data_IF_385426889543
#
_entry.id   IF_385426889543
#
_cell.length_a   1.000
_cell.length_b   1.000
_cell.length_c   1.000
_cell.angle_alpha   90.00
_cell.angle_beta   90.00
_cell.angle_gamma   90.00
#
_symmetry.space_group_name_H-M   'P 1'
#
loop_
_entity.id
_entity.type
_entity.pdbx_description
1 polymer ?
#
# COMPACT_ATOMS: atom_id res chain seq x y z
N UNK A 1 -24.05 21.90 -17.14
CA UNK A 1 -24.26 22.32 -15.87
C UNK A 1 -24.98 22.61 -15.24
N UNK A 2 -25.32 21.69 -14.06
CA UNK A 2 -26.61 22.06 -13.20
C UNK A 2 -26.83 23.06 -12.41
N UNK A 3 -28.33 23.63 -12.97
CA UNK A 3 -28.44 25.35 -12.08
C UNK A 3 -28.70 25.20 -10.55
N UNK A 4 -29.73 23.78 -10.75
CA UNK A 4 -29.83 23.39 -8.90
C UNK A 4 -28.20 23.67 -8.17
N UNK A 5 -26.82 22.95 -8.81
CA UNK A 5 -25.61 22.73 -8.22
C UNK A 5 -25.36 23.76 -7.94
N UNK A 6 -25.40 25.38 -8.69
CA UNK A 6 -24.85 26.14 -8.54
C UNK A 6 -25.75 27.23 -7.45
N UNK A 7 -27.09 27.07 -7.09
CA UNK A 7 -27.97 27.52 -6.50
C UNK A 7 -27.28 27.06 -5.09
N UNK A 8 -27.21 25.62 -4.82
CA UNK A 8 -26.71 24.75 -3.55
C UNK A 8 -25.39 25.08 -3.38
N UNK A 9 -24.80 25.54 -4.04
CA UNK A 9 -22.88 25.66 -3.86
C UNK A 9 -22.80 27.58 -3.34
N UNK A 10 -23.95 28.14 -3.92
CA UNK A 10 -23.51 29.60 -3.47
C UNK A 10 -24.37 29.66 -2.19
N UNK A 11 -24.86 28.53 -1.54
CA UNK A 11 -25.81 28.65 -0.31
C UNK A 11 -24.61 28.12 1.01
N UNK A 12 -24.37 28.56 2.19
CA UNK A 12 -23.99 28.05 3.33
C UNK A 12 -24.26 26.76 3.41
N UNK A 13 -23.56 25.57 3.96
CA UNK A 13 -23.70 24.69 5.16
C UNK A 13 -24.91 24.46 5.60
N UNK A 14 -25.94 23.54 5.34
CA UNK A 14 -27.19 23.58 6.86
C UNK A 14 -28.14 24.58 6.57
N UNK A 15 -28.13 25.74 6.27
CA UNK A 15 -29.49 26.36 5.64
C UNK A 15 -30.39 25.63 5.33
N UNK A 16 -31.48 26.21 5.56
CA UNK A 16 -32.91 25.53 5.18
C UNK A 16 -33.08 24.97 3.87
N UNK A 17 -33.55 24.22 3.51
CA UNK A 17 -34.23 23.31 2.35
C UNK A 17 -34.83 24.69 1.23
N UNK A 18 -34.29 24.49 0.44
CA UNK A 18 -34.78 25.21 -0.71
C UNK A 18 -35.38 24.53 -2.04
N UNK A 19 -37.01 25.04 -2.22
CA UNK A 19 -37.78 24.56 -3.74
C UNK A 19 -37.27 25.48 -4.81
N UNK A 20 -36.70 25.01 -5.82
CA UNK A 20 -36.84 25.52 -6.97
C UNK A 20 -37.35 24.85 -7.84
N UNK A 21 -38.34 25.96 -8.79
CA UNK A 21 -39.09 25.00 -9.81
C UNK A 21 -38.13 25.26 -11.56
N UNK A 22 -38.33 24.37 -11.97
CA UNK A 22 -37.41 24.08 -13.08
C UNK A 22 -37.62 24.70 -14.23
N UNK A 23 -39.31 25.00 -14.42
CA UNK A 23 -40.27 25.81 -15.57
C UNK A 23 -39.15 27.37 -15.49
N UNK A 24 -38.70 27.60 -14.45
CA UNK A 24 -38.21 29.02 -14.08
C UNK A 24 -36.75 29.15 -14.61
N UNK A 25 -36.62 27.66 -14.59
CA UNK A 25 -35.41 27.98 -15.10
C UNK A 25 -34.65 27.73 -16.55
N UNK A 26 -35.58 27.78 -17.10
CA UNK A 26 -36.23 27.25 -18.91
C UNK A 26 -35.25 28.31 -19.42
N UNK A 27 -35.34 29.40 -19.15
CA UNK A 27 -34.66 31.02 -19.64
C UNK A 27 -33.10 31.13 -19.63
N UNK A 28 -32.81 30.22 -18.30
CA UNK A 28 -31.12 30.84 -17.94
C UNK A 28 -30.46 29.61 -18.94
N UNK A 29 -31.40 28.56 -18.54
CA UNK A 29 -30.51 26.97 -19.15
C UNK A 29 -31.46 26.66 -19.47
N UNK A 30 -31.40 26.81 -21.12
CA UNK A 30 -32.94 26.17 -21.99
C UNK A 30 -32.36 24.66 -22.23
N UNK A 31 -30.60 24.31 -22.09
CA UNK A 31 -30.33 23.17 -23.01
C UNK A 31 -30.65 22.49 -21.68
N UNK A 32 -30.45 22.46 -20.29
CA UNK A 32 -30.44 21.73 -19.18
C UNK A 32 -31.81 21.08 -19.44
N UNK A 33 -32.81 22.29 -19.54
CA UNK A 33 -34.19 22.09 -19.32
C UNK A 33 -35.15 21.07 -20.34
N UNK A 34 -34.06 21.42 -21.45
CA UNK A 34 -35.03 20.85 -22.73
C UNK A 34 -34.18 19.36 -22.70
N UNK A 35 -33.29 18.55 -22.22
CA UNK A 35 -31.88 17.55 -22.85
C UNK A 35 -32.70 16.66 -21.64
N UNK A 36 -32.84 17.37 -20.56
CA UNK A 36 -32.64 17.08 -19.16
C UNK A 36 -33.69 16.75 -17.81
N UNK A 37 -34.94 18.34 -17.69
CA UNK A 37 -35.50 18.03 -16.97
C UNK A 37 -37.30 17.66 -17.77
N UNK A 38 -37.50 18.41 -18.77
CA UNK A 38 -38.25 18.11 -19.62
C UNK A 38 -38.56 16.48 -19.65
N UNK A 39 -37.58 15.76 -20.50
CA UNK A 39 -37.87 14.07 -21.29
C UNK A 39 -38.01 12.97 -19.22
N UNK A 40 -37.66 13.72 -18.59
CA UNK A 40 -37.68 13.32 -17.06
C UNK A 40 -38.47 13.67 -16.16
N UNK A 41 -39.38 14.37 -16.68
CA UNK A 41 -40.66 14.66 -15.92
C UNK A 41 -40.04 15.36 -14.55
N UNK A 42 -38.92 16.37 -14.40
CA UNK A 42 -38.31 16.92 -13.02
C UNK A 42 -39.07 18.09 -12.86
N UNK A 43 -40.12 18.92 -12.51
CA UNK A 43 -40.51 19.56 -12.28
C UNK A 43 -40.50 20.59 -11.25
N UNK A 44 -40.31 19.92 -9.87
CA UNK A 44 -40.11 21.03 -8.60
C UNK A 44 -38.47 20.10 -8.00
N UNK A 45 -37.72 20.94 -7.40
CA UNK A 45 -36.73 20.00 -6.45
C UNK A 45 -36.61 20.90 -5.17
N UNK A 46 -36.86 19.80 -4.01
CA UNK A 46 -36.58 20.71 -3.03
C UNK A 46 -35.07 20.15 -2.76
N UNK A 47 -34.25 20.70 -2.18
CA UNK A 47 -33.23 21.10 -2.15
C UNK A 47 -32.10 21.33 -0.87
N UNK A 48 -31.15 20.92 -0.54
CA UNK A 48 -30.26 20.98 0.96
C UNK A 48 -28.94 21.08 0.39
N UNK A 49 -27.76 21.48 0.94
CA UNK A 49 -26.47 21.64 0.53
C UNK A 49 -25.86 20.84 2.14
N UNK A 50 -25.37 19.49 2.05
CA UNK A 50 -24.86 19.34 3.41
C UNK A 50 -23.34 19.31 3.48
N UNK A 51 -22.50 19.65 2.49
CA UNK A 51 -21.23 20.34 3.05
C UNK A 51 -21.04 21.36 1.52
N UNK A 52 -19.88 22.14 1.72
CA UNK A 52 -19.90 22.76 0.54
C UNK A 52 -18.29 23.15 1.08
N UNK A 53 -16.92 22.96 0.87
CA UNK A 53 -16.14 23.21 0.98
C UNK A 53 -15.00 23.09 -0.17
N UNK A 54 -13.91 23.85 -0.53
CA UNK A 54 -13.34 23.90 -1.54
C UNK A 54 -12.79 22.98 -2.78
N UNK A 55 -12.84 21.72 -1.78
CA UNK A 55 -12.68 20.59 -2.20
C UNK A 55 -13.46 19.50 -2.98
N UNK A 56 -14.97 19.45 -1.81
CA UNK A 56 -15.60 18.45 -1.20
C UNK A 56 -17.21 19.76 -1.75
N UNK A 57 -18.33 19.44 -2.66
CA UNK A 57 -19.81 19.62 -2.32
C UNK A 57 -20.91 18.74 -2.52
N UNK A 58 -21.34 18.26 -1.38
CA UNK A 58 -22.27 17.29 -1.36
C UNK A 58 -23.65 18.22 -0.72
N UNK A 59 -24.90 17.60 -1.53
CA UNK A 59 -26.17 17.81 -1.62
C UNK A 59 -27.36 16.73 -1.63
N UNK A 60 -28.69 16.97 -1.61
CA UNK A 60 -29.46 15.72 -1.95
C UNK A 60 -30.45 16.96 -2.20
N UNK A 61 -30.77 16.57 -3.81
CA UNK A 61 -32.01 17.28 -4.05
C UNK A 61 -33.34 15.76 -4.40
N UNK A 62 -34.46 15.91 -3.79
CA UNK A 62 -35.81 15.56 -4.39
C UNK A 62 -36.46 16.03 -5.16
N UNK A 63 -37.09 15.28 -6.60
CA UNK A 63 -37.64 15.57 -7.66
C UNK A 63 -39.25 15.54 -7.35
N UNK A 64 -39.80 16.47 -8.16
CA UNK A 64 -41.14 15.87 -8.82
C UNK A 64 -41.65 16.13 -9.73
N UNK A 65 -42.89 15.34 -10.48
CA UNK A 65 -43.07 15.95 -11.77
C UNK A 65 -43.59 17.30 -11.71
N UNK A 66 -43.83 17.95 -13.37
CA UNK A 66 -44.54 19.16 -13.65
C UNK A 66 -46.13 19.34 -13.17
N UNK A 67 -46.44 17.67 -12.97
CA UNK A 67 -47.94 17.77 -12.62
C UNK A 67 -48.54 17.74 -11.02
N UNK A 68 -47.45 16.86 -9.91
CA UNK A 68 -47.61 17.27 -9.27
C UNK A 68 -47.48 19.09 -8.36
N UNK A 69 -48.19 18.95 -7.19
CA UNK A 69 -47.84 20.37 -6.02
C UNK A 69 -46.37 20.49 -6.07
N UNK A 70 -45.86 21.66 -5.78
CA UNK A 70 -44.84 21.81 -5.42
C UNK A 70 -44.71 21.57 -3.76
N UNK A 71 -42.80 21.29 -3.24
CA UNK A 71 -42.43 20.78 -1.94
C UNK A 71 -43.11 22.06 -0.99
N UNK A 72 -43.54 21.49 -0.19
CA UNK A 72 -44.50 22.66 1.34
C UNK A 72 -43.55 22.84 2.20
N UNK A 73 -43.55 23.57 2.91
CA UNK A 73 -42.47 23.68 4.46
C UNK A 73 -42.51 22.74 5.15
N UNK A 74 -43.61 21.30 5.20
CA UNK A 74 -43.60 19.97 5.89
C UNK A 74 -42.55 19.76 5.50
N UNK A 75 -42.29 19.29 4.24
CA UNK A 75 -40.97 18.22 3.15
C UNK A 75 -39.95 19.34 3.56
N UNK A 76 -40.02 20.64 3.64
CA UNK A 76 -38.83 21.27 3.91
C UNK A 76 -38.17 20.96 4.91
N UNK A 77 -39.02 20.92 5.77
CA UNK A 77 -38.61 21.10 7.67
C UNK A 77 -38.26 19.31 7.49
N UNK A 78 -38.69 18.46 6.96
CA UNK A 78 -37.87 17.26 6.98
C UNK A 78 -37.31 16.79 6.10
N UNK A 79 -36.33 17.43 5.13
CA UNK A 79 -34.98 17.90 4.74
C UNK A 79 -34.51 18.33 5.69
N UNK A 80 -35.27 19.48 6.57
CA UNK A 80 -34.00 19.73 7.29
C UNK A 80 -33.77 19.27 9.28
N UNK A 81 -34.76 18.35 9.44
CA UNK A 81 -34.55 17.35 10.17
C UNK A 81 -33.44 15.96 10.25
N UNK A 82 -33.75 16.02 8.45
CA UNK A 82 -32.66 14.67 8.02
C UNK A 82 -31.44 14.77 7.80
N UNK A 83 -30.58 16.53 7.69
CA UNK A 83 -29.83 16.69 6.92
C UNK A 83 -28.47 16.64 8.08
N UNK A 84 -28.77 16.57 9.46
CA UNK A 84 -27.24 15.95 10.35
C UNK A 84 -27.28 14.53 10.05
N UNK A 85 -28.46 14.30 10.24
CA UNK A 85 -27.91 12.45 10.09
C UNK A 85 -27.17 12.14 8.86
N UNK A 86 -27.53 12.91 7.40
CA UNK A 86 -26.80 12.31 6.33
C UNK A 86 -25.51 13.07 5.96
N UNK A 87 -25.36 14.23 6.89
CA UNK A 87 -24.17 14.70 7.06
C UNK A 87 -23.34 14.03 7.90
N UNK A 88 -23.64 13.21 8.89
CA UNK A 88 -22.73 12.26 9.93
C UNK A 88 -22.45 10.77 8.68
N UNK A 89 -23.69 10.33 8.14
CA UNK A 89 -23.26 9.24 7.20
C UNK A 89 -22.54 9.51 6.63
N UNK A 90 -22.21 10.60 5.55
CA UNK A 90 -20.85 11.07 4.52
C UNK A 90 -19.97 11.24 5.31
N UNK A 91 -19.84 11.77 6.45
CA UNK A 91 -18.22 12.09 7.29
C UNK A 91 -17.86 10.84 7.61
N UNK A 92 -18.96 9.85 8.51
CA UNK A 92 -17.80 8.39 8.79
C UNK A 92 -17.78 7.76 7.09
N UNK A 93 -18.36 7.67 5.67
CA UNK A 93 -18.10 7.06 4.70
C UNK A 93 -16.57 7.72 4.11
N UNK A 94 -16.20 9.13 4.19
CA UNK A 94 -15.55 9.83 4.20
C UNK A 94 -14.14 9.42 4.84
N UNK A 95 -14.59 9.33 5.99
CA UNK A 95 -13.16 9.40 6.81
C UNK A 95 -12.91 7.09 7.01
N UNK A 96 -14.01 6.50 6.37
CA UNK A 96 -13.66 5.11 6.38
C UNK A 96 -13.00 5.05 4.78
N UNK A 97 -13.45 5.53 3.78
CA UNK A 97 -13.09 6.07 2.53
C UNK A 97 -11.21 6.30 2.49
N UNK A 98 -11.40 7.04 3.59
CA UNK A 98 -9.53 7.79 3.61
C UNK A 98 -9.09 7.01 4.54
N UNK A 99 -9.44 6.37 5.24
CA UNK A 99 -8.57 5.40 5.95
C UNK A 99 -8.10 3.85 5.25
N UNK A 100 -8.63 3.76 4.40
CA UNK A 100 -9.07 2.33 3.66
C UNK A 100 -7.87 2.85 2.49
N UNK A 101 -7.77 4.13 2.19
CA UNK A 101 -6.84 4.74 1.16
C UNK A 101 -5.75 4.09 1.97
N UNK A 102 -5.68 5.40 2.79
CA UNK A 102 -4.16 5.36 3.62
C UNK A 102 -3.57 3.78 3.36
N UNK A 103 -4.55 2.82 4.01
CA UNK A 103 -4.43 1.37 4.25
C UNK A 103 -3.65 0.89 3.05
N UNK A 104 -4.18 0.64 2.13
CA UNK A 104 -3.70 -0.07 0.82
C UNK A 104 -2.96 0.94 0.25
N UNK A 105 -2.69 2.23 0.58
CA UNK A 105 -0.94 2.80 0.06
C UNK A 105 -0.10 2.34 1.31
N UNK A 106 -0.14 2.21 2.06
CA UNK A 106 0.52 1.81 3.20
C UNK A 106 1.04 -0.10 2.82
N UNK A 107 0.00 -0.48 2.28
CA UNK A 107 0.16 -2.03 2.38
C UNK A 107 0.88 -1.96 0.64
N UNK A 108 0.86 -1.10 -0.50
CA UNK A 108 1.88 -1.22 -1.95
C UNK A 108 3.07 -0.74 -1.60
N UNK A 109 3.32 -0.13 -0.30
CA UNK A 109 4.86 0.32 0.06
C UNK A 109 5.59 -1.09 0.68
N UNK A 110 4.94 -1.41 1.60
CA UNK A 110 5.39 -2.74 1.92
C UNK A 110 5.54 -4.16 1.22
N UNK A 111 4.57 -4.06 0.33
CA UNK A 111 4.40 -4.90 -1.04
C UNK A 111 5.83 -4.62 -1.91
N UNK A 112 6.48 -3.27 -1.82
CA UNK A 112 7.36 -3.00 -2.26
C UNK A 112 9.14 -2.88 -1.57
N UNK A 113 8.87 -3.65 -0.33
CA UNK A 113 9.85 -4.22 0.26
C UNK A 113 10.80 -5.49 0.09
N UNK A 114 11.61 -5.66 0.43
CA UNK A 114 12.82 -6.58 -0.57
C UNK A 114 12.35 -8.14 0.84
N UNK A 115 12.13 -7.80 2.32
CA UNK A 115 11.98 -8.15 3.63
C UNK A 115 10.45 -8.67 3.49
N UNK A 116 10.53 -10.09 4.19
CA UNK A 116 8.87 -10.73 4.47
C UNK A 116 8.56 -9.89 5.20
N UNK A 117 7.51 -9.21 5.51
CA UNK A 117 6.78 -9.12 7.24
C UNK A 117 5.53 -9.69 7.39
N UNK A 118 5.92 -9.46 8.41
CA UNK A 118 4.47 -11.12 9.23
C UNK A 118 4.37 -9.85 10.28
N UNK A 119 2.60 -9.96 10.61
CA UNK A 119 2.08 -9.47 12.08
C UNK A 119 1.54 -10.65 12.85
N UNK A 120 1.91 -10.80 14.10
CA UNK A 120 1.26 -12.00 14.80
C UNK A 120 0.88 -10.96 15.79
N UNK A 121 -0.76 -11.65 16.03
CA UNK A 121 -1.52 -10.97 17.41
C UNK A 121 -0.79 -11.69 18.77
N UNK A 122 -1.87 -10.94 19.71
CA UNK A 122 -1.31 -11.48 21.36
C UNK A 122 -1.53 -13.04 21.14
N UNK A 123 -2.14 -14.14 20.06
CA UNK A 123 -2.85 -15.41 20.14
C UNK A 123 -1.72 -16.20 19.42
N UNK A 124 -0.43 -15.07 19.16
CA UNK A 124 0.23 -15.90 18.08
C UNK A 124 -0.41 -16.23 16.60
N UNK A 125 -1.38 -16.01 16.30
CA UNK A 125 -2.12 -15.56 14.66
C UNK A 125 -1.06 -14.68 14.10
N UNK A 126 -1.13 -14.99 13.02
CA UNK A 126 -0.99 -14.43 11.62
C UNK A 126 -2.05 -13.68 11.61
N UNK A 127 -1.70 -12.09 11.52
CA UNK A 127 -2.75 -10.99 10.92
C UNK A 127 -2.93 -10.13 9.81
N UNK A 128 -1.21 -10.18 9.58
CA UNK A 128 -0.54 -9.36 7.95
C UNK A 128 0.77 -10.22 7.99
N UNK A 129 0.39 -10.63 6.55
CA UNK A 129 1.64 -10.37 5.92
C UNK A 129 1.77 -9.81 4.09
N UNK A 130 2.88 -9.38 3.99
CA UNK A 130 3.16 -8.72 2.85
C UNK A 130 3.33 -9.28 1.91
N UNK A 131 3.70 -9.33 0.67
CA UNK A 131 3.82 -10.19 -0.67
C UNK A 131 5.37 -10.64 -0.65
N UNK A 132 6.16 -9.97 -0.37
CA UNK A 132 7.43 -10.50 0.12
C UNK A 132 7.24 -12.03 1.20
N UNK A 133 6.34 -11.86 2.38
CA UNK A 133 6.58 -13.26 3.28
C UNK A 133 5.65 -14.17 2.29
N UNK A 134 4.69 -13.33 1.90
CA UNK A 134 3.86 -14.75 0.88
C UNK A 134 4.49 -15.68 0.08
N UNK A 135 5.47 -15.14 -0.73
CA UNK A 135 6.11 -15.67 -1.45
C UNK A 135 7.45 -16.49 -1.16
N UNK A 136 7.81 -16.42 0.19
CA UNK A 136 8.97 -17.05 1.11
C UNK A 136 8.21 -18.09 1.71
N UNK A 137 6.92 -17.89 2.23
CA UNK A 137 6.23 -18.85 2.78
C UNK A 137 5.24 -19.98 1.79
N UNK A 138 5.00 -19.42 0.19
CA UNK A 138 4.79 -20.45 -0.48
C UNK A 138 5.87 -21.47 -1.14
N UNK A 139 7.18 -21.23 -0.61
CA UNK A 139 8.31 -22.05 -1.32
C UNK A 139 8.73 -22.55 -0.23
N UNK A 140 7.85 -22.50 0.70
CA UNK A 140 8.50 -23.70 2.13
C UNK A 140 9.81 -23.45 2.16
N UNK A 141 10.23 -21.88 2.45
CA UNK A 141 11.78 -21.68 2.60
C UNK A 141 12.27 -21.79 4.28
N UNK A 142 12.10 -22.52 5.36
CA UNK A 142 11.90 -22.69 6.35
C UNK A 142 11.00 -22.18 7.33
N UNK A 143 10.23 -21.26 6.64
CA UNK A 143 9.06 -20.76 7.61
C UNK A 143 7.62 -20.99 5.99
N UNK A 144 6.40 -21.59 7.26
CA UNK A 144 4.91 -22.10 6.61
C UNK A 144 3.97 -21.69 7.36
N UNK A 145 3.07 -21.26 6.26
CA UNK A 145 1.51 -21.32 6.99
C UNK A 145 0.67 -22.58 7.41
N UNK A 146 0.14 -22.85 8.37
CA UNK A 146 -0.54 -24.12 9.43
C UNK A 146 -1.85 -23.17 9.70
N UNK A 147 -2.92 -22.83 8.82
CA UNK A 147 -4.50 -21.89 9.54
C UNK A 147 -3.66 -20.74 9.65
N UNK A 148 -4.15 -19.81 10.57
CA UNK A 148 -3.68 -18.43 11.00
C UNK A 148 -2.11 -18.56 11.81
N UNK A 149 -1.45 -19.71 12.21
CA UNK A 149 -0.34 -19.58 12.64
C UNK A 149 1.01 -20.13 11.83
N UNK A 150 2.31 -19.71 12.25
CA UNK A 150 3.74 -20.28 11.90
C UNK A 150 4.36 -20.98 12.22
N UNK A 151 4.24 -22.04 11.40
CA UNK A 151 5.34 -23.41 11.46
C UNK A 151 6.81 -23.08 10.61
N UNK A 152 8.15 -23.76 11.16
CA UNK A 152 9.10 -24.20 11.10
C UNK A 152 9.28 -24.97 10.64
N UNK A 153 10.20 -25.55 9.58
CA UNK A 153 10.69 -26.94 9.06
C UNK A 153 11.54 -27.22 10.40
N UNK A 154 12.00 -27.43 11.34
CA UNK A 154 12.79 -27.84 12.52
C UNK A 154 12.02 -27.41 13.63
N UNK A 155 11.79 -28.43 14.78
CA UNK A 155 11.23 -28.34 15.84
C UNK A 155 12.41 -27.25 16.87
N UNK A 156 13.68 -27.20 16.65
CA UNK A 156 14.37 -26.49 17.32
C UNK A 156 14.19 -25.07 16.91
N UNK A 157 14.05 -24.78 16.41
CA UNK A 157 13.57 -23.74 14.67
C UNK A 157 12.21 -22.48 15.61
N UNK A 158 11.24 -23.59 15.65
CA UNK A 158 9.87 -23.00 16.62
C UNK A 158 10.54 -23.40 17.56
N UNK A 159 10.92 -23.85 18.67
CA UNK A 159 11.14 -23.16 20.10
C UNK A 159 12.47 -22.31 20.10
N UNK A 160 13.19 -21.81 19.38
CA UNK A 160 14.00 -20.68 19.59
C UNK A 160 12.87 -19.15 18.99
N UNK A 161 12.22 -19.32 17.56
CA UNK A 161 11.47 -18.69 17.47
C UNK A 161 10.24 -17.82 18.25
N UNK A 162 9.44 -19.45 18.89
CA UNK A 162 8.60 -18.70 20.18
C UNK A 162 9.09 -17.86 21.81
N UNK A 163 10.27 -18.53 21.67
CA UNK A 163 11.39 -18.20 22.94
C UNK A 163 11.51 -16.65 22.92
N UNK A 164 11.91 -16.29 21.33
CA UNK A 164 12.35 -15.12 21.06
C UNK A 164 10.82 -14.09 21.03
N UNK A 165 9.80 -14.20 20.56
CA UNK A 165 8.17 -14.02 20.62
C UNK A 165 8.17 -13.84 22.13
N UNK A 166 8.33 -14.62 22.86
CA UNK A 166 7.90 -14.79 24.63
C UNK A 166 8.86 -13.88 25.32
N UNK A 167 9.99 -13.84 24.88
CA UNK A 167 11.03 -12.93 25.67
C UNK A 167 11.00 -11.64 25.11
N UNK A 168 10.14 -11.41 24.11
CA UNK A 168 9.99 -9.42 23.67
C UNK A 168 8.56 -9.18 24.74
N UNK A 169 7.55 -10.41 24.56
CA UNK A 169 6.11 -9.62 25.04
C UNK A 169 6.44 -9.69 26.64
N UNK A 170 7.68 -10.04 27.33
CA UNK A 170 7.95 -9.97 28.81
C UNK A 170 8.93 -8.82 29.02
N UNK A 171 9.21 -7.84 27.64
CA UNK A 171 10.01 -7.07 28.17
C UNK A 171 11.63 -7.29 28.24
N UNK A 172 11.95 -8.93 28.00
CA UNK A 172 13.66 -8.99 28.17
C UNK A 172 14.46 -8.90 27.20
N UNK A 173 13.70 -8.17 25.67
CA UNK A 173 14.29 -7.23 25.00
C UNK A 173 13.54 -6.57 24.06
N UNK A 174 13.98 -5.88 22.99
CA UNK A 174 13.36 -4.85 22.11
C UNK A 174 13.10 -5.85 20.90
N UNK A 175 14.29 -6.34 20.36
CA UNK A 175 14.01 -7.45 19.13
C UNK A 175 15.03 -8.05 19.31
N UNK A 176 14.79 -9.38 18.62
CA UNK A 176 15.64 -10.43 18.69
C UNK A 176 16.09 -11.41 17.42
N UNK A 177 16.93 -11.50 16.57
CA UNK A 177 17.30 -12.77 15.41
C UNK A 177 17.58 -13.92 15.94
N UNK A 178 16.70 -14.98 14.55
CA UNK A 178 16.32 -16.23 14.56
C UNK A 178 16.66 -16.45 13.25
N UNK A 179 17.27 -17.45 13.17
CA UNK A 179 18.13 -18.52 12.08
C UNK A 179 16.78 -19.52 11.97
N UNK A 180 16.00 -19.55 10.79
CA UNK A 180 15.39 -20.65 10.38
C UNK A 180 15.30 -21.40 9.33
N UNK A 181 15.99 -22.73 9.80
CA UNK A 181 16.76 -23.74 8.64
C UNK A 181 15.91 -24.32 7.58
N UNK A 182 16.38 -24.49 6.94
CA UNK A 182 15.82 -25.94 5.62
C UNK A 182 16.77 -26.76 5.09
N UNK A 183 16.77 -28.58 4.83
CA UNK A 183 17.65 -29.18 4.49
C UNK A 183 17.81 -28.92 3.22
N UNK A 184 17.13 -27.95 2.01
CA UNK A 184 17.63 -27.70 1.10
C UNK A 184 17.93 -26.44 0.53
N UNK A 185 18.41 -25.54 1.96
CA UNK A 185 19.22 -24.39 1.22
C UNK A 185 20.35 -24.87 2.08
N UNK A 186 21.41 -23.79 1.68
CA UNK A 186 22.73 -23.24 2.64
C UNK A 186 22.82 -22.45 3.84
N UNK A 187 21.98 -21.44 3.67
CA UNK A 187 21.76 -20.21 4.31
C UNK A 187 20.47 -20.68 5.05
N UNK A 188 20.06 -20.03 6.52
CA UNK A 188 18.90 -20.12 7.23
C UNK A 188 17.87 -18.75 6.81
N UNK A 189 16.91 -18.59 6.32
CA UNK A 189 16.15 -17.57 7.09
C UNK A 189 16.72 -16.64 7.78
N UNK A 190 16.82 -15.39 8.13
CA UNK A 190 16.73 -14.61 9.14
C UNK A 190 15.44 -13.91 9.59
N UNK A 191 14.55 -13.94 10.65
CA UNK A 191 13.82 -13.09 10.91
C UNK A 191 14.04 -12.91 12.42
N UNK A 192 14.15 -11.39 12.13
CA UNK A 192 14.03 -10.22 12.71
C UNK A 192 12.82 -9.78 13.90
N UNK A 193 12.74 -10.57 15.14
CA UNK A 193 11.35 -10.70 16.01
C UNK A 193 11.33 -9.11 16.78
N UNK A 194 10.21 -8.68 16.47
CA UNK A 194 10.71 -6.85 16.82
C UNK A 194 8.97 -6.75 17.84
N UNK A 195 8.83 -6.26 18.65
CA UNK A 195 8.04 -5.87 19.23
C UNK A 195 6.90 -4.06 19.11
N UNK A 196 6.21 -4.57 18.98
CA UNK A 196 5.47 -2.95 18.14
C UNK A 196 4.77 -2.26 19.42
N UNK A 197 5.81 -1.07 19.94
CA UNK A 197 5.14 -0.78 21.30
C UNK A 197 4.21 0.43 21.35
N UNK A 198 4.06 0.96 19.57
CA UNK A 198 3.30 2.17 19.49
C UNK A 198 1.62 1.97 18.67
N UNK A 199 0.96 1.48 19.54
CA UNK A 199 -0.39 1.78 18.95
C UNK A 199 -0.91 3.15 19.77
N UNK A 200 -1.43 4.04 19.40
CA UNK A 200 -1.58 5.15 19.79
C UNK A 200 -3.18 4.71 21.23
N UNK A 201 -2.80 5.00 22.79
CA UNK A 201 -3.87 4.33 23.32
C UNK A 201 -5.12 5.04 22.96
N UNK A 202 -5.84 5.84 22.08
CA UNK A 202 -6.98 6.33 21.32
C UNK A 202 -7.28 4.60 20.52
N UNK A 203 -5.94 3.81 20.38
CA UNK A 203 -6.75 2.80 19.29
C UNK A 203 -6.43 1.48 20.06
N UNK A 204 -5.90 1.45 21.31
CA UNK A 204 -5.38 0.23 22.00
C UNK A 204 -6.99 -1.03 21.76
N UNK A 205 -7.89 -0.33 22.00
CA UNK A 205 -8.87 -1.35 22.38
C UNK A 205 -9.21 -1.77 20.93
N UNK A 206 -8.24 -1.08 20.05
CA UNK A 206 -8.84 -2.02 18.11
C UNK A 206 -7.94 -2.63 18.17
N UNK A 207 -6.75 -2.66 18.13
CA UNK A 207 -5.35 -2.78 18.09
C UNK A 207 -5.13 -4.06 19.39
N UNK A 208 -4.59 -5.17 19.60
CA UNK A 208 -4.46 -6.01 20.79
C UNK A 208 -3.05 -5.52 21.41
N UNK A 209 -2.66 -5.18 22.65
CA UNK A 209 -1.48 -4.57 23.17
C UNK A 209 -0.58 -5.96 22.56
N UNK A 210 0.73 -5.45 22.07
CA UNK A 210 1.78 -6.50 21.96
C UNK A 210 1.48 -7.90 20.63
N UNK A 211 1.17 -7.00 19.67
CA UNK A 211 1.71 -6.97 18.25
C UNK A 211 3.12 -7.38 18.07
N UNK A 212 3.48 -8.60 17.54
CA UNK A 212 4.67 -8.83 17.02
C UNK A 212 5.35 -8.71 15.32
N UNK A 213 6.35 -7.71 15.37
CA UNK A 213 6.11 -8.02 14.27
C UNK A 213 7.57 -8.77 13.67
N UNK A 214 7.60 -9.47 12.78
CA UNK A 214 8.63 -10.41 12.03
C UNK A 214 9.30 -9.90 10.47
N UNK A 215 10.58 -9.72 10.72
CA UNK A 215 10.92 -9.19 9.19
C UNK A 215 11.75 -10.13 8.84
N UNK A 216 11.24 -10.84 7.87
CA UNK A 216 11.85 -12.03 7.13
C UNK A 216 12.74 -11.96 5.83
N UNK A 217 14.06 -12.32 5.94
CA UNK A 217 15.06 -12.34 5.31
C UNK A 217 15.45 -13.33 4.33
N UNK A 218 15.61 -13.47 2.96
CA UNK A 218 16.55 -14.43 2.70
C UNK A 218 17.68 -14.21 1.97
N UNK A 219 18.60 -14.59 2.69
CA UNK A 219 20.27 -14.39 2.27
C UNK A 219 21.07 -14.77 1.08
N UNK A 220 20.42 -16.00 0.47
CA UNK A 220 20.50 -16.61 -0.44
C UNK A 220 19.38 -16.37 -1.93
N UNK A 221 18.86 -15.36 -1.61
CA UNK A 221 17.92 -14.54 -2.81
C UNK A 221 19.22 -14.27 -3.51
N UNK A 222 18.91 -14.46 -4.57
CA UNK A 222 20.52 -13.89 -5.65
C UNK A 222 19.77 -12.40 -6.09
N UNK A 223 20.57 -11.19 -6.08
CA UNK A 223 20.51 -10.08 -6.57
C UNK A 223 20.52 -10.09 -8.15
N UNK A 224 18.85 -9.47 -8.28
CA UNK A 224 18.43 -9.79 -9.31
C UNK A 224 17.94 -8.34 -9.89
N UNK A 225 18.99 -7.34 -10.53
CA UNK A 225 18.12 -6.20 -10.88
C UNK A 225 18.01 -5.82 -12.32
N UNK A 226 17.16 -4.89 -12.92
CA UNK A 226 16.87 -4.80 -14.78
C UNK A 226 18.36 -3.85 -14.63
N UNK A 227 18.87 -4.65 -15.83
CA UNK A 227 19.54 -4.05 -17.03
C UNK A 227 18.97 -2.61 -17.25
N UNK A 228 17.82 -2.46 -17.87
CA UNK A 228 17.49 -0.85 -17.62
C UNK A 228 17.76 0.31 -16.67
N UNK A 229 17.62 -0.46 -15.64
CA UNK A 229 17.98 0.53 -13.54
C UNK A 229 19.29 0.32 -13.89
N UNK A 230 20.05 -0.67 -14.71
CA UNK A 230 21.31 -0.76 -13.74
C UNK A 230 22.47 0.17 -15.05
N UNK A 231 21.84 0.15 -15.81
CA UNK A 231 22.15 1.08 -17.14
C UNK A 231 21.72 2.60 -17.37
N UNK A 232 20.70 3.18 -16.73
CA UNK A 232 20.03 4.37 -15.85
C UNK A 232 20.49 5.05 -15.21
N UNK A 233 21.11 4.08 -14.10
CA UNK A 233 21.70 4.75 -12.70
C UNK A 233 23.11 5.22 -12.95
N UNK A 234 23.73 3.65 -13.56
CA UNK A 234 25.26 3.69 -13.66
C UNK A 234 26.16 4.02 -14.64
N UNK A 235 25.43 3.76 -16.06
CA UNK A 235 25.43 4.36 -17.29
C UNK A 235 26.31 3.10 -17.35
N UNK A 236 25.83 1.67 -17.09
CA UNK A 236 26.13 0.44 -17.26
C UNK A 236 25.80 -0.02 -19.17
N UNK A 237 26.81 -0.48 -19.75
CA UNK A 237 26.20 -1.38 -20.81
C UNK A 237 25.67 -2.47 -20.68
N UNK A 238 24.46 -3.05 -21.52
CA UNK A 238 24.13 -4.14 -21.43
C UNK A 238 24.82 -5.60 -20.79
N UNK A 239 26.75 -5.83 -21.48
CA UNK A 239 27.45 -6.46 -21.09
C UNK A 239 27.82 -6.06 -19.45
N UNK A 240 28.24 -4.80 -19.42
CA UNK A 240 28.51 -4.47 -17.92
C UNK A 240 27.71 -4.81 -16.38
N UNK A 241 26.01 -4.43 -17.11
CA UNK A 241 25.41 -4.64 -16.38
C UNK A 241 25.01 -6.38 -15.86
N UNK A 242 25.24 -7.32 -16.84
CA UNK A 242 25.48 -8.66 -16.97
C UNK A 242 26.47 -9.26 -16.09
N UNK A 243 27.31 -8.63 -16.16
CA UNK A 243 29.13 -8.81 -15.32
C UNK A 243 28.89 -8.62 -13.59
N UNK A 244 27.86 -7.33 -13.85
CA UNK A 244 27.91 -6.51 -12.23
C UNK A 244 26.68 -7.26 -11.81
N UNK A 245 26.07 -7.89 -12.10
CA UNK A 245 25.06 -8.52 -11.31
C UNK A 245 25.56 -9.72 -11.08
N UNK A 246 26.44 -10.63 -11.95
CA UNK A 246 27.30 -12.06 -11.87
C UNK A 246 27.87 -12.06 -10.80
N UNK A 247 28.63 -10.82 -10.62
CA UNK A 247 29.58 -10.44 -9.31
C UNK A 247 28.64 -10.51 -7.86
N UNK A 248 27.87 -9.53 -8.18
CA UNK A 248 27.09 -9.71 -6.51
C UNK A 248 26.52 -10.77 -6.28
N UNK A 249 26.29 -11.39 -7.20
CA UNK A 249 25.66 -13.10 -6.96
C UNK A 249 27.08 -13.43 -6.71
N UNK A 250 28.05 -13.48 -6.17
CA UNK A 250 29.38 -13.68 -5.76
C UNK A 250 29.96 -14.93 -6.58
N UNK A 251 30.07 -14.43 -8.46
CA UNK A 251 30.45 -15.75 -9.03
C UNK A 251 32.03 -15.37 -9.39
N UNK A 252 33.06 -15.97 -9.79
CA UNK A 252 33.96 -15.28 -9.98
C UNK A 252 34.38 -14.93 -11.02
N UNK A 253 35.67 -14.92 -11.86
CA UNK A 253 36.19 -14.07 -13.38
C UNK A 253 35.60 -15.28 -14.27
N UNK A 254 35.91 -16.17 -13.77
CA UNK A 254 36.50 -17.35 -14.26
C UNK A 254 34.86 -18.16 -14.84
N UNK A 255 33.93 -17.99 -13.90
CA UNK A 255 32.44 -18.39 -13.56
C UNK A 255 31.68 -17.56 -14.55
N UNK A 256 31.86 -16.15 -14.72
CA UNK A 256 31.55 -14.91 -15.50
C UNK A 256 31.71 -15.19 -16.87
N UNK A 257 32.66 -15.20 -17.27
CA UNK A 257 33.21 -15.51 -18.62
C UNK A 257 32.53 -17.12 -19.57
N UNK A 258 32.91 -18.03 -18.40
CA UNK A 258 32.10 -19.33 -19.16
C UNK A 258 30.25 -18.91 -19.06
N UNK A 259 29.41 -18.25 -18.10
CA UNK A 259 28.10 -18.09 -18.31
C UNK A 259 27.84 -16.96 -18.97
N UNK A 260 28.69 -16.19 -19.70
CA UNK A 260 28.40 -15.02 -20.59
C UNK A 260 28.67 -15.77 -21.86
N UNK A 261 30.14 -16.81 -21.80
CA UNK A 261 30.75 -17.50 -23.25
C UNK A 261 31.47 -16.18 -23.97
N UNK A 262 32.77 -15.50 -23.31
CA UNK A 262 33.04 -14.39 -22.84
C UNK A 262 34.47 -15.10 -22.60
N UNK A 263 36.17 -14.09 -23.16
CA UNK A 263 36.99 -14.38 -22.75
C UNK A 263 37.05 -14.17 -21.21
N UNK A 264 38.02 -14.20 -20.33
CA UNK A 264 38.43 -13.80 -18.75
C UNK A 264 39.13 -12.43 -19.04
N UNK A 265 39.70 -12.49 -20.18
CA UNK A 265 40.54 -10.59 -20.91
C UNK A 265 38.56 -9.77 -20.66
N UNK A 266 37.68 -10.36 -21.52
CA UNK A 266 36.67 -9.56 -21.66
C UNK A 266 36.04 -8.87 -20.47
N UNK A 267 35.93 -10.07 -19.25
CA UNK A 267 34.89 -9.71 -18.21
C UNK A 267 35.79 -8.95 -17.45
N UNK A 268 37.77 -8.53 -16.86
CA UNK A 268 38.70 -7.79 -16.97
C UNK A 268 38.20 -6.95 -17.37
N UNK A 269 38.52 -6.26 -18.86
CA UNK A 269 37.84 -5.47 -19.34
C UNK A 269 36.76 -4.44 -18.80
N UNK A 270 35.85 -5.34 -18.70
CA UNK A 270 33.87 -5.00 -18.49
C UNK A 270 34.36 -4.42 -16.49
N UNK A 271 34.87 -4.86 -16.28
CA UNK A 271 35.05 -4.68 -14.56
C UNK A 271 36.46 -3.47 -14.29
N UNK A 272 37.18 -3.38 -15.11
CA UNK A 272 38.09 -1.92 -15.04
C UNK A 272 36.58 -0.76 -15.69
N UNK A 273 35.99 -1.63 -16.26
CA UNK A 273 35.10 0.01 -16.77
C UNK A 273 34.13 0.25 -16.21
N UNK A 274 33.45 -0.71 -15.26
CA UNK A 274 32.65 -1.03 -14.48
C UNK A 274 32.95 0.01 -13.01
N UNK A 275 34.24 -0.18 -12.31
CA UNK A 275 34.91 0.70 -11.74
C UNK A 275 35.00 1.86 -11.89
N UNK A 276 35.91 2.43 -13.45
CA UNK A 276 35.64 3.75 -13.41
C UNK A 276 34.01 4.68 -13.61
N UNK A 277 33.17 3.60 -13.78
CA UNK A 277 32.04 4.07 -13.67
C UNK A 277 31.32 4.13 -12.86
N UNK A 278 31.74 4.03 -11.67
CA UNK A 278 31.11 3.84 -9.62
C UNK A 278 32.64 4.53 -9.40
N UNK A 279 33.63 4.86 -9.72
CA UNK A 279 34.29 5.73 -8.87
C UNK A 279 35.37 4.83 -7.77
N UNK A 280 35.41 3.17 -8.06
CA UNK A 280 35.78 2.48 -7.25
C UNK A 280 37.14 1.82 -7.67
N UNK A 281 38.01 1.20 -6.75
CA UNK A 281 39.14 0.25 -7.27
C UNK A 281 38.70 -1.16 -6.86
N UNK A 282 37.77 -1.52 -6.11
CA UNK A 282 37.79 -2.87 -5.66
C UNK A 282 36.37 -3.95 -5.69
N UNK A 283 36.44 -4.95 -6.49
CA UNK A 283 34.76 -5.83 -6.52
C UNK A 283 34.07 -5.75 -5.28
N UNK A 284 34.65 -5.24 -3.77
CA UNK A 284 33.55 -5.29 -2.80
C UNK A 284 33.30 -4.23 -2.54
N UNK A 285 33.62 -3.38 -3.48
CA UNK A 285 32.65 -1.57 -3.29
C UNK A 285 31.65 -2.03 -4.18
N UNK A 286 32.06 -2.64 -5.77
CA UNK A 286 30.84 -2.46 -6.60
C UNK A 286 29.80 -3.55 -5.78
N UNK A 287 29.81 -4.62 -5.29
CA UNK A 287 28.93 -5.57 -4.92
C UNK A 287 28.11 -4.68 -3.66
N UNK A 288 28.95 -4.26 -2.32
CA UNK A 288 28.49 -3.02 -1.91
C UNK A 288 27.82 -2.46 -2.21
N UNK A 289 28.09 -1.24 -3.09
CA UNK A 289 27.31 -0.23 -3.89
C UNK A 289 25.85 -0.85 -4.45
N UNK A 290 26.23 -1.82 -5.19
CA UNK A 290 24.47 -2.29 -5.83
C UNK A 290 23.93 -2.94 -4.73
N UNK A 291 24.09 -3.32 -3.93
CA UNK A 291 23.08 -4.09 -3.36
C UNK A 291 22.72 -3.11 -1.72
N UNK A 292 23.29 -2.08 -1.85
CA UNK A 292 22.87 -0.74 -1.65
C UNK A 292 22.00 0.25 -1.96
N UNK A 293 21.82 0.01 -3.72
CA UNK A 293 21.34 0.90 -4.73
C UNK A 293 19.99 0.53 -4.62
N UNK A 294 18.97 -0.87 -3.53
CA UNK A 294 17.60 -0.58 -3.91
C UNK A 294 17.27 -0.85 -4.67
N UNK A 295 18.36 -1.43 -5.61
CA UNK A 295 17.52 -1.40 -7.31
C UNK A 295 17.44 -3.11 -7.44
N UNK A 296 17.36 -4.09 -6.13
CA UNK A 296 17.32 -5.62 -6.34
C UNK A 296 15.93 -5.92 -6.19
N UNK A 297 15.42 -6.62 -7.06
CA UNK A 297 14.43 -6.86 -7.65
C UNK A 297 13.36 -7.52 -6.22
N UNK A 298 11.64 -7.32 -6.19
CA UNK A 298 11.45 -7.84 -5.24
C UNK A 298 11.53 -9.83 -5.61
N UNK A 299 11.63 -10.07 -4.43
CA UNK A 299 11.05 -11.55 -4.23
C UNK A 299 10.07 -12.50 -4.76
#
# INVERSE_FOLDING_TARGET
HDPVYRIQAARPVAEAALVVRHDEQAEENPLYYRLIMKPNDLGYVAAISLFNDKEWHAGIGVHRSFKAEPFGDRELQLLDVLAPHFQRALRIDKALQQATHRAASLQSVLSELMHGVVVLNGQDQVTYHNAAAERLLSRHAGLLMDGARLRTWYPSDAAELWAAVAGLRQGKARQQAVGLNHPDRPHPLIVLVTLREDAPESLSGVYGEGEIVLYVSDPGHPFDACEEDLAALFHFTRAESGVASALVNGLSVEQIAERHQVSRETVRSQLKSIFGKLGVSKQQDVVRLLLNSGLNRRL
#
